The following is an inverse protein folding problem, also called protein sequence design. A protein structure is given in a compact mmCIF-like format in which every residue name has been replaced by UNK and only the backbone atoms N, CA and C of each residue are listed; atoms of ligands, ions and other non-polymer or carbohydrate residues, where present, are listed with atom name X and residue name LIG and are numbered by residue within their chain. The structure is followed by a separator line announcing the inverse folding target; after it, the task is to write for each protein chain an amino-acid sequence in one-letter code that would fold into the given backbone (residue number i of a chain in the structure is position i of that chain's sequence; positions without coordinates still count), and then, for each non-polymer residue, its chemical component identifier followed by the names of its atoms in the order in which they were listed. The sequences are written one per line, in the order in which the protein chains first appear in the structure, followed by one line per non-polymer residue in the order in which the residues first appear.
data_IF_815832082600
#
_entry.id   IF_815832082600
#
_cell.length_a   1.000
_cell.length_b   1.000
_cell.length_c   1.000
_cell.angle_alpha   90.00
_cell.angle_beta   90.00
_cell.angle_gamma   90.00
#
_symmetry.space_group_name_H-M   'P 1'
#
loop_
_entity.id
_entity.type
_entity.pdbx_description
1 polymer ?
#
# COMPACT_ATOMS: atom_id res chain seq x y z
N UNK A 1 -23.89 -32.52 -46.16
CA UNK A 1 -22.50 -33.47 -45.67
C UNK A 1 -22.18 -32.53 -44.56
N UNK A 2 -21.82 -33.40 -43.13
CA UNK A 2 -20.88 -32.82 -42.22
C UNK A 2 -19.44 -32.50 -42.27
N UNK A 3 -18.42 -32.22 -41.95
CA UNK A 3 -18.33 -32.14 -40.41
C UNK A 3 -16.82 -30.72 -39.98
N UNK A 4 -17.39 -30.24 -38.59
CA UNK A 4 -16.41 -29.62 -37.42
C UNK A 4 -15.37 -28.97 -38.11
N UNK A 5 -15.26 -27.72 -37.53
CA UNK A 5 -13.66 -27.25 -37.06
C UNK A 5 -14.33 -26.00 -35.94
N UNK A 6 -14.29 -26.26 -34.65
CA UNK A 6 -14.51 -25.91 -33.72
C UNK A 6 -13.04 -25.16 -33.31
N UNK A 7 -13.43 -23.74 -33.46
CA UNK A 7 -11.72 -22.78 -33.10
C UNK A 7 -12.30 -21.54 -32.33
N UNK A 8 -12.80 -21.90 -31.37
CA UNK A 8 -13.05 -20.65 -30.39
C UNK A 8 -11.85 -19.86 -29.83
N UNK A 9 -11.31 -19.07 -30.50
CA UNK A 9 -10.01 -18.18 -30.39
C UNK A 9 -10.64 -17.02 -29.48
N UNK A 10 -10.88 -17.28 -28.05
CA UNK A 10 -11.33 -15.99 -27.55
C UNK A 10 -9.81 -14.94 -26.82
N UNK A 11 -10.19 -13.98 -27.33
CA UNK A 11 -8.85 -12.65 -27.32
C UNK A 11 -9.85 -12.34 -26.37
N UNK A 12 -8.51 -13.14 -25.18
CA UNK A 12 -9.11 -11.99 -23.37
C UNK A 12 -8.02 -10.61 -23.60
N UNK A 13 -8.97 -9.60 -24.31
CA UNK A 13 -8.03 -8.57 -24.34
C UNK A 13 -8.17 -7.67 -23.06
N UNK A 14 -6.82 -7.92 -22.99
CA UNK A 14 -6.50 -6.84 -21.47
C UNK A 14 -6.66 -5.90 -22.17
N UNK A 15 -7.43 -4.86 -21.22
CA UNK A 15 -7.83 -3.37 -21.20
C UNK A 15 -6.52 -3.49 -20.52
N UNK A 16 -5.51 -2.58 -21.07
CA UNK A 16 -4.75 -1.48 -20.40
C UNK A 16 -5.70 -0.68 -19.37
N UNK A 17 -5.79 -1.05 -18.27
CA UNK A 17 -6.23 0.02 -17.06
C UNK A 17 -5.46 0.95 -17.27
N UNK A 18 -4.85 2.04 -18.29
CA UNK A 18 -4.60 3.27 -17.86
C UNK A 18 -5.44 3.58 -16.97
N UNK A 19 -4.75 3.77 -15.70
CA UNK A 19 -5.34 4.69 -14.54
C UNK A 19 -5.19 6.17 -15.33
N UNK A 20 -6.50 6.42 -16.04
CA UNK A 20 -6.65 7.56 -15.84
C UNK A 20 -6.61 9.16 -15.19
N UNK A 21 -5.70 9.83 -15.34
CA UNK A 21 -5.48 11.03 -15.14
C UNK A 21 -5.89 11.53 -13.80
N UNK A 22 -4.32 11.46 -12.78
CA UNK A 22 -4.64 11.96 -11.71
C UNK A 22 -4.48 13.57 -11.87
N UNK A 23 -4.85 14.80 -13.12
CA UNK A 23 -4.83 15.90 -13.03
C UNK A 23 -4.40 17.03 -12.03
N UNK A 24 -3.49 16.41 -11.22
CA UNK A 24 -2.98 18.22 -10.45
C UNK A 24 -1.52 18.51 -10.45
N UNK A 25 -1.49 19.75 -10.52
CA UNK A 25 -0.46 20.51 -11.43
C UNK A 25 0.87 19.75 -10.21
N UNK A 26 0.72 19.11 -9.42
CA UNK A 26 2.11 18.47 -8.90
C UNK A 26 2.55 17.27 -10.11
N UNK A 27 2.12 17.20 -10.50
CA UNK A 27 2.48 15.68 -11.45
C UNK A 27 3.77 15.23 -12.16
N UNK A 28 4.35 17.09 -12.74
CA UNK A 28 5.64 16.72 -13.25
C UNK A 28 6.70 16.94 -12.33
N UNK A 29 7.25 17.60 -11.31
CA UNK A 29 8.06 18.04 -10.20
C UNK A 29 7.89 17.69 -9.07
N UNK A 30 7.53 16.33 -8.37
CA UNK A 30 7.59 16.23 -6.81
C UNK A 30 7.18 14.70 -6.44
N UNK A 31 7.83 14.43 -5.88
CA UNK A 31 8.13 13.06 -4.76
C UNK A 31 6.77 12.82 -4.56
N UNK A 32 6.48 11.95 -4.90
CA UNK A 32 4.64 11.31 -3.94
C UNK A 32 5.17 9.56 -3.70
N UNK A 33 3.87 8.71 -3.02
CA UNK A 33 4.57 7.84 -2.51
C UNK A 33 2.89 7.19 -2.79
N UNK A 34 2.87 6.04 -3.45
CA UNK A 34 1.67 5.60 -3.91
C UNK A 34 1.87 4.61 -2.70
N UNK A 35 0.28 4.67 -2.24
CA UNK A 35 0.23 3.49 -0.95
C UNK A 35 -0.94 2.56 -1.60
N UNK A 36 -0.59 0.91 -1.37
CA UNK A 36 -1.37 0.50 -2.21
C UNK A 36 -2.06 -0.71 -0.91
N UNK A 37 -3.61 -1.08 -0.94
CA UNK A 37 -3.97 -1.84 0.08
C UNK A 37 -4.27 -2.99 -0.67
N UNK A 38 -4.18 -4.41 -0.27
CA UNK A 38 -4.74 -5.43 -1.02
C UNK A 38 -5.45 -6.08 0.57
N UNK A 39 -6.96 -6.35 -0.27
CA UNK A 39 -7.40 -7.34 0.46
C UNK A 39 -7.32 -8.88 -0.03
N UNK A 40 -6.73 -9.39 1.15
CA UNK A 40 -6.11 -10.72 0.65
C UNK A 40 -7.37 -11.99 1.26
N UNK A 41 -7.42 -12.63 0.39
CA UNK A 41 -8.79 -14.23 0.99
C UNK A 41 -8.34 -14.63 2.49
N UNK A 42 -8.81 -14.54 3.04
CA UNK A 42 -7.98 -15.18 4.65
C UNK A 42 -7.72 -16.41 4.19
N UNK A 43 -8.30 -17.24 3.64
CA UNK A 43 -7.11 -18.67 3.87
C UNK A 43 -6.16 -18.61 3.31
N UNK A 44 -5.73 -17.70 2.36
CA UNK A 44 -4.31 -17.66 1.27
C UNK A 44 -3.73 -16.36 2.43
N UNK A 45 -3.71 -15.83 3.51
CA UNK A 45 -2.68 -14.85 3.78
C UNK A 45 -1.83 -15.09 4.03
N UNK A 46 -1.30 -16.34 5.01
CA UNK A 46 0.17 -17.50 4.76
C UNK A 46 0.61 -16.93 3.22
N UNK A 47 -0.15 -17.83 2.92
CA UNK A 47 0.68 -18.15 1.55
C UNK A 47 1.07 -17.11 0.47
N UNK A 48 -0.02 -15.75 1.05
CA UNK A 48 0.51 -14.67 0.45
C UNK A 48 2.05 -13.62 0.99
N UNK A 49 1.77 -13.90 2.46
CA UNK A 49 2.81 -12.84 3.38
C UNK A 49 4.32 -14.38 2.43
N UNK A 50 4.49 -15.45 2.08
CA UNK A 50 5.35 -16.63 2.32
C UNK A 50 5.66 -16.20 0.96
N UNK A 51 4.92 -16.10 -0.46
CA UNK A 51 5.22 -15.26 -1.74
C UNK A 51 5.83 -14.15 -1.58
N UNK A 52 5.59 -13.13 -1.11
CA UNK A 52 5.85 -11.62 -0.67
C UNK A 52 7.21 -11.44 0.11
N UNK A 53 7.66 -12.29 0.50
CA UNK A 53 9.06 -12.78 1.82
C UNK A 53 9.83 -13.33 0.80
N UNK A 54 9.27 -14.00 -0.32
CA UNK A 54 10.46 -15.00 -1.28
C UNK A 54 10.63 -13.99 -3.01
N UNK A 55 9.78 -13.00 -3.13
CA UNK A 55 10.06 -12.78 -4.30
C UNK A 55 10.09 -11.28 -4.19
N UNK A 56 9.95 -10.51 -2.76
CA UNK A 56 9.84 -8.98 -3.31
C UNK A 56 10.78 -8.23 -3.44
N UNK A 57 12.13 -9.16 -3.26
CA UNK A 57 13.23 -8.55 -3.77
C UNK A 57 13.69 -7.68 -5.25
N UNK A 58 12.47 -8.50 -5.91
CA UNK A 58 12.51 -8.55 -7.87
C UNK A 58 11.83 -7.15 -7.54
N UNK A 59 11.29 -6.49 -6.62
CA UNK A 59 10.12 -5.31 -6.76
C UNK A 59 11.30 -4.17 -6.54
N UNK A 60 11.78 -4.73 -5.47
CA UNK A 60 12.68 -3.31 -4.53
C UNK A 60 13.48 -3.12 -5.47
N UNK A 61 14.06 -4.13 -6.43
CA UNK A 61 15.22 -3.88 -7.61
C UNK A 61 15.17 -2.94 -8.25
N UNK A 62 13.48 -2.38 -9.00
CA UNK A 62 12.96 -1.29 -9.63
C UNK A 62 12.36 -0.36 -8.82
N UNK A 63 12.22 -0.22 -7.54
CA UNK A 63 11.03 0.42 -6.93
C UNK A 63 11.66 0.54 -5.35
N UNK A 64 11.59 2.19 -4.79
CA UNK A 64 11.89 2.11 -3.40
C UNK A 64 10.85 1.72 -2.45
N UNK A 65 10.97 1.15 -1.85
CA UNK A 65 10.15 0.15 -1.06
C UNK A 65 10.67 1.33 0.76
N UNK A 66 9.06 2.14 1.32
CA UNK A 66 8.88 2.75 2.30
C UNK A 66 8.62 1.68 3.45
N UNK A 67 7.81 0.91 3.14
CA UNK A 67 7.41 -0.05 4.12
C UNK A 67 6.27 -0.76 3.79
N UNK A 68 5.55 -1.75 4.36
CA UNK A 68 4.86 -3.19 4.06
C UNK A 68 4.69 -3.83 5.61
N UNK A 69 3.00 -3.77 5.52
CA UNK A 69 2.58 -4.05 6.33
C UNK A 69 1.81 -5.22 6.19
N UNK A 70 0.71 -5.94 7.34
CA UNK A 70 -0.26 -6.72 7.43
C UNK A 70 -1.11 -6.53 8.08
N UNK A 71 -2.43 -6.08 8.47
CA UNK A 71 -3.16 -5.96 9.33
C UNK A 71 -3.42 -6.86 10.24
N UNK A 72 -3.59 -6.84 11.99
CA UNK A 72 -3.97 -8.16 12.70
C UNK A 72 -5.03 -7.88 13.64
N UNK A 73 -5.15 -6.67 13.56
CA UNK A 73 -6.39 -6.14 14.14
C UNK A 73 -7.35 -4.77 13.17
N UNK A 74 -8.69 -4.86 13.91
CA UNK A 74 -9.70 -3.92 12.80
C UNK A 74 -9.85 -3.82 11.34
N UNK A 75 -9.18 -4.37 10.84
CA UNK A 75 -9.53 -5.17 9.49
C UNK A 75 -8.47 -6.08 8.71
N UNK A 76 -8.65 -7.53 9.57
CA UNK A 76 -7.88 -8.70 9.03
C UNK A 76 -7.57 -9.19 7.57
N UNK A 77 -6.80 -9.44 7.30
CA UNK A 77 -6.51 -10.07 5.77
C UNK A 77 -5.99 -8.99 4.83
N UNK A 78 -5.56 -7.90 5.48
CA UNK A 78 -5.23 -7.03 4.43
C UNK A 78 -3.55 -6.71 4.39
N UNK A 79 -2.80 -6.33 3.57
CA UNK A 79 -1.77 -6.47 2.92
C UNK A 79 -1.30 -4.57 2.45
N UNK A 80 -0.42 -3.63 3.59
CA UNK A 80 -0.41 -2.31 2.83
C UNK A 80 0.89 -1.90 3.48
N UNK A 81 1.32 -1.44 2.13
CA UNK A 81 2.56 -1.24 1.16
C UNK A 81 2.78 0.11 0.54
N UNK A 82 3.89 0.59 0.91
CA UNK A 82 4.01 2.23 0.41
C UNK A 82 5.30 2.72 -0.33
N UNK A 83 5.51 2.99 -1.78
CA UNK A 83 6.36 3.04 -2.62
C UNK A 83 6.60 4.65 -2.91
N UNK A 84 7.52 4.96 -2.96
CA UNK A 84 8.12 6.28 -2.86
C UNK A 84 8.79 6.26 -5.18
N UNK A 85 8.30 7.58 -5.26
CA UNK A 85 8.34 8.03 -6.63
C UNK A 85 8.85 9.23 -6.88
N UNK A 86 10.04 9.45 -7.51
CA UNK A 86 10.17 10.81 -7.88
C UNK A 86 9.35 11.89 -8.60
N UNK A 87 8.41 11.28 -9.52
CA UNK A 87 7.35 11.86 -10.15
C UNK A 87 6.52 10.71 -11.39
N UNK A 88 5.65 11.11 -12.12
CA UNK A 88 4.57 10.18 -12.80
C UNK A 88 5.71 9.47 -13.81
N UNK A 89 6.81 10.15 -14.33
CA UNK A 89 7.38 9.56 -15.48
C UNK A 89 8.01 8.43 -15.01
N UNK A 90 8.76 8.67 -13.57
CA UNK A 90 9.29 7.41 -12.91
C UNK A 90 8.98 6.52 -12.57
N UNK A 91 7.66 6.79 -12.15
CA UNK A 91 6.61 5.51 -11.72
C UNK A 91 6.02 4.87 -12.97
N UNK A 92 5.73 5.55 -14.00
CA UNK A 92 5.77 4.65 -15.28
C UNK A 92 6.86 3.93 -15.76
N UNK A 93 7.88 4.63 -15.86
CA UNK A 93 9.25 3.75 -16.08
C UNK A 93 9.40 2.39 -15.53
N UNK A 94 9.28 2.99 -14.23
CA UNK A 94 9.10 1.79 -12.74
C UNK A 94 8.45 0.72 -13.40
N UNK A 95 6.90 1.51 -13.33
CA UNK A 95 6.11 0.04 -13.85
C UNK A 95 6.09 -0.82 -14.65
N UNK A 96 6.47 -0.22 -16.12
CA UNK A 96 6.71 -0.84 -17.08
C UNK A 96 7.97 -1.96 -16.93
N UNK A 97 9.66 -1.30 -16.45
CA UNK A 97 10.02 -2.40 -16.29
C UNK A 97 9.58 -3.17 -15.28
N UNK A 98 8.75 -3.61 -14.48
CA UNK A 98 8.18 -4.74 -13.55
C UNK A 98 7.15 -5.25 -14.87
N UNK A 99 6.49 -4.33 -15.56
CA UNK A 99 5.84 -5.47 -16.17
C UNK A 99 6.78 -6.16 -17.43
N UNK A 100 7.81 -5.97 -17.92
CA UNK A 100 8.79 -6.66 -18.97
C UNK A 100 9.29 -7.39 -17.60
N UNK A 101 9.65 -7.86 -16.56
CA UNK A 101 10.10 -8.25 -15.43
C UNK A 101 9.39 -10.30 -15.21
N UNK A 102 9.95 -10.91 -16.23
CA UNK A 102 9.34 -12.17 -16.11
C UNK A 102 9.23 -12.71 -14.77
N UNK A 103 10.27 -12.93 -14.58
CA UNK A 103 10.44 -13.29 -12.81
C UNK A 103 9.24 -12.43 -11.89
N UNK A 104 9.59 -11.04 -11.61
CA UNK A 104 8.01 -10.53 -11.33
C UNK A 104 6.81 -10.94 -11.71
N UNK A 105 6.92 -11.02 -12.50
CA UNK A 105 5.50 -11.61 -13.17
C UNK A 105 4.87 -13.56 -13.30
N UNK A 106 5.56 -13.76 -12.94
CA UNK A 106 5.72 -15.33 -13.24
C UNK A 106 6.05 -15.72 -11.73
N UNK A 107 6.46 -15.43 -10.83
CA UNK A 107 7.00 -16.40 -9.91
C UNK A 107 6.45 -15.30 -8.50
N UNK A 108 5.67 -14.00 -9.02
CA UNK A 108 5.13 -13.51 -7.70
C UNK A 108 3.73 -13.12 -8.49
N UNK A 109 3.58 -11.98 -9.51
CA UNK A 109 2.44 -11.49 -9.88
C UNK A 109 1.19 -12.66 -10.11
N UNK A 110 1.65 -13.30 -10.86
CA UNK A 110 0.52 -14.79 -11.31
C UNK A 110 0.20 -15.41 -9.93
N UNK A 111 0.84 -15.83 -9.11
CA UNK A 111 0.53 -16.61 -7.61
C UNK A 111 -0.02 -15.65 -6.68
N UNK A 112 0.28 -14.55 -6.73
CA UNK A 112 -0.38 -13.40 -5.62
C UNK A 112 -1.95 -12.71 -5.96
N UNK A 113 -2.15 -13.05 -7.25
CA UNK A 113 -3.34 -12.37 -8.11
C UNK A 113 -4.44 -13.50 -7.66
N UNK A 114 -3.81 -14.57 -7.28
CA UNK A 114 -4.87 -15.46 -6.61
C UNK A 114 -5.62 -15.40 -5.21
N UNK A 115 -4.47 -14.64 -4.37
CA UNK A 115 -4.55 -14.85 -2.83
C UNK A 115 -5.26 -13.18 -2.87
N UNK A 116 -5.40 -12.57 -3.93
CA UNK A 116 -5.78 -10.99 -3.51
C UNK A 116 -7.14 -11.21 -4.15
N UNK A 117 -8.11 -10.43 -3.30
CA UNK A 117 -9.74 -10.15 -3.42
C UNK A 117 -9.96 -8.82 -3.96
N UNK A 118 -9.44 -7.55 -3.65
CA UNK A 118 -9.84 -6.63 -3.69
C UNK A 118 -8.18 -5.61 -3.96
N UNK A 119 -7.95 -4.89 -4.53
CA UNK A 119 -6.79 -3.85 -4.87
C UNK A 119 -7.27 -2.78 -4.90
N UNK A 120 -6.73 -1.52 -3.73
CA UNK A 120 -6.76 -0.14 -3.61
C UNK A 120 -5.81 0.55 -3.90
N UNK A 121 -5.48 1.50 -4.68
CA UNK A 121 -4.25 2.71 -4.92
C UNK A 121 -4.30 3.87 -4.44
N UNK A 122 -3.58 4.84 -3.75
CA UNK A 122 -3.89 5.95 -3.40
C UNK A 122 -2.76 6.46 -3.83
N UNK A 123 -2.17 7.75 -4.55
CA UNK A 123 -1.04 8.99 -4.18
C UNK A 123 -1.49 9.49 -3.35
N UNK A 124 -0.40 9.53 -2.37
CA UNK A 124 -0.38 11.03 -1.46
C UNK A 124 1.18 11.85 -1.20
N UNK A 125 0.82 13.15 -1.28
CA UNK A 125 2.47 13.80 -1.32
C UNK A 125 2.46 14.27 0.23
N UNK A 126 3.65 13.81 1.18
CA UNK A 126 4.10 15.01 1.96
C UNK A 126 3.87 15.96 2.18
N UNK A 127 2.77 16.38 3.45
CA UNK A 127 2.57 17.77 3.79
C UNK A 127 3.93 18.51 4.18
N UNK A 128 4.58 19.57 3.73
CA UNK A 128 5.75 20.55 3.77
C UNK A 128 6.38 20.26 5.15
N UNK A 129 5.78 20.18 6.38
CA UNK A 129 6.48 19.98 7.51
C UNK A 129 6.96 18.42 7.99
N UNK A 130 6.09 17.19 7.21
CA UNK A 130 7.07 16.39 7.33
C UNK A 130 7.70 15.56 6.39
N UNK A 131 8.49 15.01 7.09
CA UNK A 131 9.97 14.14 6.63
C UNK A 131 9.40 12.13 6.52
N UNK A 132 9.79 12.06 5.97
CA UNK A 132 10.52 10.58 5.69
C UNK A 132 11.62 9.99 5.90
N UNK A 133 12.16 9.63 6.86
CA UNK A 133 13.70 9.39 7.02
C UNK A 133 13.83 7.83 8.13
N UNK A 134 15.41 7.98 8.45
CA UNK A 134 15.37 7.08 10.01
C UNK A 134 15.42 7.95 10.42
N UNK A 135 14.86 7.74 11.65
CA UNK A 135 14.27 8.48 13.05
C UNK A 135 16.07 8.67 13.85
N UNK A 136 16.11 9.89 14.39
CA UNK A 136 17.69 9.69 15.10
C UNK A 136 16.87 9.08 16.91
N UNK A 137 15.55 8.29 16.92
CA UNK A 137 14.49 8.48 17.98
C UNK A 137 13.94 9.41 17.35
N UNK A 138 12.54 8.62 17.36
CA UNK A 138 10.97 8.65 17.04
C UNK A 138 10.15 9.54 15.78
N UNK A 139 9.47 9.14 15.32
CA UNK A 139 8.40 10.09 14.68
C UNK A 139 8.63 9.70 13.24
N UNK A 140 7.17 8.97 12.57
CA UNK A 140 7.12 9.41 11.16
C UNK A 140 5.85 9.34 11.19
N UNK A 141 4.74 9.79 10.78
CA UNK A 141 2.83 9.93 10.82
C UNK A 141 2.62 8.69 9.81
N UNK A 142 2.69 7.46 10.49
CA UNK A 142 1.50 6.60 10.81
C UNK A 142 1.75 5.96 12.11
N UNK A 143 0.74 6.72 13.09
CA UNK A 143 1.05 6.39 14.57
C UNK A 143 1.73 5.49 15.14
N UNK A 144 2.94 5.66 15.20
CA UNK A 144 4.16 4.28 15.63
C UNK A 144 3.42 4.04 17.24
N UNK A 145 3.40 3.15 18.37
CA UNK A 145 3.52 3.15 19.15
C UNK A 145 4.41 2.12 19.80
N UNK A 146 4.80 1.97 20.81
CA UNK A 146 5.93 0.66 20.93
C UNK A 146 5.02 -0.61 21.23
N UNK A 147 3.72 -0.19 22.13
CA UNK A 147 2.81 -1.25 21.92
C UNK A 147 1.55 -0.88 22.59
N UNK A 148 0.44 -1.85 22.57
CA UNK A 148 -0.69 -0.95 22.29
C UNK A 148 -0.90 -0.28 24.08
N UNK A 149 -0.45 -0.72 24.91
CA UNK A 149 -0.62 0.16 26.45
C UNK A 149 0.21 1.76 26.06
N UNK A 150 1.17 1.49 25.41
CA UNK A 150 1.81 2.72 24.91
C UNK A 150 0.80 3.79 24.10
N UNK A 151 -0.46 3.39 23.14
CA UNK A 151 -0.99 3.34 22.95
C UNK A 151 -2.19 4.02 23.86
N UNK A 152 -2.80 3.29 24.63
CA UNK A 152 -3.93 3.00 25.41
C UNK A 152 -3.54 4.21 26.10
N UNK A 153 -1.97 4.41 26.67
CA UNK A 153 -1.84 5.82 27.55
C UNK A 153 -2.14 6.83 27.02
N UNK A 154 -1.35 7.05 25.99
CA UNK A 154 -1.46 8.24 24.88
C UNK A 154 -2.55 8.95 24.27
N UNK A 155 -3.70 7.74 24.76
CA UNK A 155 -5.22 8.53 24.16
C UNK A 155 -5.45 9.08 25.44
N UNK A 156 -5.33 8.32 26.49
CA UNK A 156 -6.01 8.91 28.31
C UNK A 156 -5.89 10.00 28.31
N UNK A 157 -4.41 10.28 28.01
CA UNK A 157 -3.56 11.99 28.14
C UNK A 157 -4.22 13.03 27.18
N UNK A 158 -4.94 12.69 25.96
CA UNK A 158 -4.68 13.06 25.28
C UNK A 158 -6.57 13.43 25.49
N UNK A 159 -7.13 12.64 25.85
CA UNK A 159 -8.30 12.99 26.27
C UNK A 159 -8.57 13.92 27.82
N UNK A 160 -7.69 14.26 28.24
CA UNK A 160 -7.33 14.72 29.28
C UNK A 160 -7.12 16.41 29.22
N UNK A 161 -6.45 16.29 28.06
CA UNK A 161 -5.99 18.14 27.76
C UNK A 161 -6.92 18.38 26.75
N UNK A 162 -7.91 19.39 27.52
CA UNK A 162 -8.83 20.40 26.91
C UNK A 162 -8.52 20.74 25.31
N UNK A 163 -7.56 21.23 25.29
CA UNK A 163 -7.16 21.92 23.61
C UNK A 163 -7.07 20.65 22.76
N UNK A 164 -6.25 19.92 23.30
CA UNK A 164 -6.63 18.89 22.20
C UNK A 164 -8.28 18.10 21.67
N UNK A 165 -8.85 17.83 22.97
CA UNK A 165 -10.71 17.67 22.91
C UNK A 165 -11.00 18.72 21.89
N UNK A 166 -10.92 20.15 22.14
CA UNK A 166 -11.82 21.30 21.46
C UNK A 166 -11.05 20.87 20.03
N UNK A 167 -9.93 20.90 19.56
CA UNK A 167 -9.69 20.64 18.44
C UNK A 167 -10.48 19.38 17.20
N UNK A 168 -10.28 18.08 18.59
CA UNK A 168 -10.55 17.63 18.15
C UNK A 168 -12.44 17.04 17.49
N UNK A 169 -13.36 17.68 18.25
CA UNK A 169 -14.25 18.25 18.73
C UNK A 169 -14.94 19.53 16.73
N UNK A 170 -14.09 19.97 17.02
CA UNK A 170 -14.43 20.68 15.82
C UNK A 170 -13.71 20.20 14.41
N UNK A 171 -12.48 19.27 14.29
CA UNK A 171 -12.21 18.21 13.27
C UNK A 171 -13.45 17.62 12.94
N UNK A 172 -13.62 16.77 13.80
CA UNK A 172 -14.74 15.19 13.68
C UNK A 172 -15.96 16.03 12.91
N UNK A 173 -16.61 17.26 13.11
CA UNK A 173 -17.55 17.85 11.85
C UNK A 173 -17.33 17.57 10.29
N UNK A 174 -15.86 17.51 9.87
CA UNK A 174 -15.58 17.26 8.79
C UNK A 174 -15.13 15.84 8.42
N UNK A 175 -15.36 14.81 9.56
CA UNK A 175 -14.78 13.56 9.76
C UNK A 175 -15.88 12.68 8.92
N UNK A 176 -15.45 12.52 8.12
CA UNK A 176 -17.02 10.88 7.43
C UNK A 176 -16.77 10.04 7.75
N UNK A 177 -15.45 9.36 8.26
CA UNK A 177 -15.65 8.11 8.02
C UNK A 177 -14.03 7.87 8.86
N UNK A 178 -13.49 7.07 9.61
CA UNK A 178 -12.38 6.57 10.51
C UNK A 178 -12.05 5.11 10.37
N UNK A 179 -11.13 4.67 10.11
CA UNK A 179 -10.67 3.59 10.24
C UNK A 179 -8.78 3.50 10.99
N UNK A 180 -9.56 2.94 12.20
CA UNK A 180 -7.73 2.51 12.71
C UNK A 180 -7.73 0.94 12.72
N UNK A 181 -6.26 0.73 11.76
CA UNK A 181 -5.51 -0.67 11.78
C UNK A 181 -4.33 -0.70 12.60
N UNK A 182 -3.86 -2.00 13.30
CA UNK A 182 -3.03 -2.61 13.95
C UNK A 182 -2.38 -2.95 12.86
N UNK A 183 -1.00 -2.48 11.95
CA UNK A 183 -0.51 -3.03 11.73
C UNK A 183 1.18 -3.67 11.51
N UNK A 184 0.96 -4.74 11.22
CA UNK A 184 2.47 -5.53 11.53
C UNK A 184 3.64 -6.09 10.48
N UNK A 185 4.36 -5.09 10.67
CA UNK A 185 5.86 -4.70 9.89
C UNK A 185 6.09 -6.01 9.07
N UNK A 186 6.52 -6.57 7.77
CA UNK A 186 7.28 -7.81 7.60
C UNK A 186 8.65 -7.78 8.15
N UNK A 187 9.25 -8.59 7.92
CA UNK A 187 10.62 -8.66 8.54
C UNK A 187 11.86 -7.83 7.31
N UNK A 188 11.35 -7.74 6.59
CA UNK A 188 12.31 -6.79 5.36
C UNK A 188 11.76 -5.21 4.93
N UNK A 189 10.44 -4.88 5.84
CA UNK A 189 9.61 -3.69 5.66
C UNK A 189 10.87 -2.59 6.27
N UNK A 190 11.25 -1.59 5.61
CA UNK A 190 12.36 -0.77 5.70
C UNK A 190 11.71 0.13 7.63
N UNK A 191 10.85 0.78 7.34
CA UNK A 191 9.91 0.86 8.25
C UNK A 191 9.12 -0.36 9.26
N UNK A 192 9.31 0.11 10.00
CA UNK A 192 8.54 -0.73 11.25
C UNK A 192 7.72 -0.36 12.55
#
# INVERSE_FOLDING_TARGET
GATEGRGLTGYLTWRSVSASFATGPRQDNGIFYEIRTYEVKPSRMKEFVELVNQHIHLRMAHSELVGFWTTELGAMNKAIHIWKYDNFAHRTAVRTALANDKDWQGKFISPALTCIEKQHNEVAYLVPWCQLGKPPKEVHVIWWNENADNRASGRHKAHEDARVVAAVRESVRFLESQQNMLLVPLPFSPLK
#
